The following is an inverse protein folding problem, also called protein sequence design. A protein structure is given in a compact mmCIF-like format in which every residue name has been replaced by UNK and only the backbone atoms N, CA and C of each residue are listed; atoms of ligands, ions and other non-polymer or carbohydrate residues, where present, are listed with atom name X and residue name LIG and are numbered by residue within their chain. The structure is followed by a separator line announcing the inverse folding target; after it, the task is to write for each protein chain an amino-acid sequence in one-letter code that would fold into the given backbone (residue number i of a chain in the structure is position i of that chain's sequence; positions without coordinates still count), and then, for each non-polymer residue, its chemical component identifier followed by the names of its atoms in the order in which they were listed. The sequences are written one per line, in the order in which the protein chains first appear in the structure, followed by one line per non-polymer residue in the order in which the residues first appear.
data_IF_003573560063
#
_entry.id   IF_003573560063
#
_cell.length_a   1.000
_cell.length_b   1.000
_cell.length_c   1.000
_cell.angle_alpha   90.00
_cell.angle_beta   90.00
_cell.angle_gamma   90.00
#
_symmetry.space_group_name_H-M   'P 1'
#
loop_
_entity.id
_entity.type
_entity.pdbx_description
1 polymer ?
#
# COMPACT_ATOMS: atom_id res chain seq x y z
N UNK A 1 13.24 -4.88 -13.43
CA UNK A 1 12.23 -5.69 -14.55
C UNK A 1 12.62 -4.71 -15.84
N UNK A 2 11.86 -5.25 -16.50
CA UNK A 2 11.42 -4.87 -18.09
C UNK A 2 10.08 -4.03 -18.55
N UNK A 3 10.14 -3.58 -19.33
CA UNK A 3 8.98 -2.66 -19.62
C UNK A 3 7.63 -3.61 -19.92
N UNK A 4 7.66 -4.92 -20.24
CA UNK A 4 6.49 -6.03 -20.13
C UNK A 4 6.19 -6.26 -18.80
N UNK A 5 7.40 -6.39 -17.81
CA UNK A 5 6.81 -7.00 -16.47
C UNK A 5 6.22 -5.72 -15.83
N UNK A 6 6.66 -4.58 -15.72
CA UNK A 6 6.18 -2.94 -15.42
C UNK A 6 4.76 -2.75 -15.82
N UNK A 7 4.49 -2.91 -17.16
CA UNK A 7 2.97 -2.74 -17.60
C UNK A 7 2.07 -3.64 -17.23
N UNK A 8 2.33 -5.25 -16.97
CA UNK A 8 2.05 -6.37 -16.41
C UNK A 8 1.51 -5.88 -14.62
N UNK A 9 2.63 -5.28 -14.03
CA UNK A 9 2.42 -4.92 -12.62
C UNK A 9 1.47 -3.42 -12.30
N UNK A 10 1.19 -2.66 -13.53
CA UNK A 10 0.84 -1.23 -13.66
C UNK A 10 -1.10 -1.97 -14.14
N UNK A 11 -1.28 -2.94 -14.32
CA UNK A 11 -2.46 -3.29 -15.07
C UNK A 11 -3.12 -4.25 -13.83
N UNK A 12 -2.18 -4.56 -13.31
CA UNK A 12 -2.84 -5.47 -11.85
C UNK A 12 -3.19 -4.68 -10.93
N UNK A 13 -2.26 -3.14 -10.58
CA UNK A 13 -2.60 -2.26 -9.68
C UNK A 13 -3.17 -0.98 -10.11
N UNK A 14 -4.18 -0.81 -10.28
CA UNK A 14 -4.68 0.34 -10.98
C UNK A 14 -4.98 1.64 -9.81
N UNK A 15 -4.62 0.88 -8.74
CA UNK A 15 -4.37 2.53 -7.62
C UNK A 15 -3.21 2.96 -7.70
N UNK A 16 -1.99 2.45 -8.94
CA UNK A 16 -0.69 3.31 -8.97
C UNK A 16 -1.12 4.49 -10.42
N UNK A 17 -0.80 5.76 -9.93
CA UNK A 17 -0.68 6.41 -10.93
C UNK A 17 0.71 6.50 -11.62
N UNK A 18 0.78 6.99 -12.49
CA UNK A 18 2.42 6.83 -13.40
C UNK A 18 2.24 7.90 -14.07
N UNK A 19 3.06 8.37 -14.63
CA UNK A 19 4.21 9.19 -15.95
C UNK A 19 5.15 8.94 -15.97
N UNK A 20 5.65 9.72 -17.56
CA UNK A 20 6.39 9.76 -17.92
C UNK A 20 7.34 10.86 -18.28
N UNK A 21 8.97 11.10 -18.38
CA UNK A 21 9.32 12.25 -18.70
C UNK A 21 10.26 12.32 -19.96
N UNK A 22 10.46 13.43 -20.51
CA UNK A 22 11.05 13.15 -21.84
C UNK A 22 12.67 12.53 -21.53
N UNK A 23 13.27 12.60 -20.37
CA UNK A 23 14.50 11.93 -20.42
C UNK A 23 14.50 10.11 -19.71
N UNK A 24 13.10 10.24 -19.87
CA UNK A 24 12.70 8.65 -19.63
C UNK A 24 12.40 8.38 -18.14
N UNK A 25 12.42 9.00 -17.46
CA UNK A 25 12.29 8.92 -15.32
C UNK A 25 10.62 8.45 -15.51
N UNK A 26 10.36 7.84 -14.48
CA UNK A 26 8.87 7.39 -14.28
C UNK A 26 8.81 7.71 -13.12
N UNK A 27 7.61 8.28 -12.56
CA UNK A 27 7.19 9.27 -11.85
C UNK A 27 5.82 8.34 -11.70
N UNK A 28 5.69 7.52 -10.25
CA UNK A 28 4.62 6.92 -9.97
C UNK A 28 4.28 7.41 -8.50
N UNK A 29 2.52 7.30 -8.20
CA UNK A 29 1.86 7.95 -6.84
C UNK A 29 1.23 6.69 -6.84
N UNK A 30 0.64 6.23 -5.41
CA UNK A 30 -0.07 5.35 -5.20
C UNK A 30 -1.47 6.26 -4.27
N UNK A 31 -2.49 6.03 -4.98
CA UNK A 31 -3.40 6.83 -4.78
C UNK A 31 -4.51 6.83 -3.25
N UNK A 32 -3.86 5.70 -2.84
CA UNK A 32 -4.50 5.24 -1.30
C UNK A 32 -3.16 5.85 -0.04
N UNK A 33 -2.46 5.72 -0.78
CA UNK A 33 -1.50 6.25 0.09
C UNK A 33 -0.63 7.59 0.04
N UNK A 34 -0.59 8.09 -0.92
CA UNK A 34 0.49 9.22 -1.25
C UNK A 34 -0.74 10.40 -1.18
N UNK A 35 -0.25 11.36 -0.94
CA UNK A 35 -1.23 12.82 -1.46
C UNK A 35 -0.92 13.26 -2.91
N UNK A 36 -1.72 14.04 -2.92
CA UNK A 36 -1.03 14.43 -4.68
C UNK A 36 0.09 15.05 -5.01
N UNK A 37 0.66 15.33 -4.38
CA UNK A 37 2.08 16.37 -4.49
C UNK A 37 3.17 14.99 -4.46
N UNK A 38 2.75 14.01 -3.90
CA UNK A 38 3.72 13.10 -3.41
C UNK A 38 3.99 12.41 -4.72
N UNK A 39 5.21 11.93 -4.84
CA UNK A 39 5.70 10.95 -6.14
C UNK A 39 7.41 10.22 -5.87
N UNK A 40 6.79 9.00 -6.35
CA UNK A 40 8.78 8.64 -5.96
C UNK A 40 9.13 8.69 -7.86
N UNK A 41 10.26 9.28 -7.92
CA UNK A 41 10.56 9.25 -9.23
C UNK A 41 11.87 7.73 -8.79
N UNK A 42 11.48 7.02 -10.50
CA UNK A 42 12.12 6.10 -10.71
C UNK A 42 13.05 6.31 -12.13
N UNK A 43 14.26 5.99 -11.90
CA UNK A 43 15.23 6.34 -13.09
C UNK A 43 15.16 5.33 -14.21
N UNK A 44 15.47 5.21 -15.70
CA UNK A 44 15.24 3.91 -16.27
C UNK A 44 16.35 2.99 -15.93
N UNK A 45 17.60 3.11 -15.39
CA UNK A 45 18.44 2.33 -14.53
C UNK A 45 18.05 1.83 -13.72
N UNK A 46 17.78 2.55 -12.72
CA UNK A 46 17.38 1.97 -11.38
C UNK A 46 15.80 0.94 -12.05
N UNK A 47 15.12 1.01 -12.50
CA UNK A 47 13.94 0.38 -13.08
C UNK A 47 14.46 -0.94 -13.79
N UNK A 48 15.28 -1.05 -14.20
CA UNK A 48 15.95 -2.06 -15.01
C UNK A 48 16.44 -3.02 -13.49
N UNK A 49 16.77 -2.66 -12.42
CA UNK A 49 17.85 -3.21 -11.45
C UNK A 49 16.57 -4.11 -10.28
N UNK A 50 15.12 -3.61 -10.32
CA UNK A 50 14.27 -4.01 -8.96
C UNK A 50 13.15 -4.32 -10.10
N UNK A 51 12.25 -5.26 -8.82
CA UNK A 51 11.51 -6.09 -9.25
C UNK A 51 10.51 -5.14 -9.14
N UNK A 52 9.44 -6.41 -9.06
CA UNK A 52 7.44 -5.50 -9.10
C UNK A 52 7.76 -5.04 -7.88
N UNK A 53 7.81 -6.18 -6.98
CA UNK A 53 7.80 -6.36 -5.64
C UNK A 53 8.66 -5.08 -4.66
N UNK A 54 9.44 -5.08 -4.88
CA UNK A 54 10.47 -3.93 -4.79
C UNK A 54 9.72 -2.48 -4.53
N UNK A 55 9.30 -2.23 -6.06
CA UNK A 55 8.76 -1.32 -6.54
C UNK A 55 7.50 -1.25 -6.01
N UNK A 56 6.44 -2.04 -5.46
CA UNK A 56 5.42 -1.86 -4.61
C UNK A 56 5.68 -1.62 -3.25
N UNK A 57 6.74 -2.14 -2.50
CA UNK A 57 7.47 -1.97 -1.53
C UNK A 57 7.66 -0.50 -1.23
N UNK A 58 8.15 0.01 -2.29
CA UNK A 58 8.53 1.76 -2.76
C UNK A 58 7.33 2.34 -2.22
N UNK A 59 6.59 2.18 -3.02
CA UNK A 59 5.24 3.03 -3.34
C UNK A 59 4.45 3.06 -2.12
N UNK A 60 4.00 1.63 -1.24
CA UNK A 60 3.91 1.56 -0.53
C UNK A 60 3.73 2.08 0.93
N UNK A 61 5.25 2.09 1.13
CA UNK A 61 6.17 2.43 2.17
C UNK A 61 6.21 1.57 3.37
N UNK A 62 5.53 0.34 3.22
CA UNK A 62 5.37 -0.32 4.00
C UNK A 62 3.91 0.01 5.06
N UNK A 63 2.86 0.61 4.67
CA UNK A 63 1.91 1.35 5.18
C UNK A 63 0.43 0.07 4.85
N UNK A 64 1.10 -1.20 3.60
CA UNK A 64 -0.17 -1.60 3.59
C UNK A 64 0.17 -3.49 4.48
N UNK A 65 -0.92 -2.46 5.55
CA UNK A 65 -0.65 -3.74 6.45
C UNK A 65 -1.88 -3.78 6.97
N UNK A 66 -2.39 -5.35 7.60
CA UNK A 66 -3.08 -6.13 8.23
C UNK A 66 -3.67 -5.07 9.80
N UNK A 67 -4.62 -4.32 10.37
CA UNK A 67 -4.83 -4.62 11.39
C UNK A 67 -5.08 -5.31 12.11
N UNK A 68 -4.50 -5.65 13.30
CA UNK A 68 -4.72 -6.63 14.57
C UNK A 68 -5.00 -6.11 15.66
N UNK A 69 -6.12 -7.23 16.08
CA UNK A 69 -6.72 -6.28 17.78
C UNK A 69 -7.19 -7.33 18.38
N UNK A 70 -7.08 -7.33 19.65
CA UNK A 70 -7.34 -8.38 20.55
C UNK A 70 -9.44 -8.49 20.94
N UNK A 71 -9.21 -9.72 20.59
CA UNK A 71 -10.72 -10.31 21.12
C UNK A 71 -11.03 -10.94 22.24
N UNK A 72 -11.90 -11.80 22.35
CA UNK A 72 -12.10 -12.39 24.06
C UNK A 72 -10.92 -13.19 24.37
N UNK A 73 -9.90 -13.11 24.91
CA UNK A 73 -8.70 -13.77 24.64
C UNK A 73 -7.73 -13.91 24.04
N UNK A 74 -8.09 -13.79 22.86
CA UNK A 74 -6.88 -13.70 21.58
C UNK A 74 -6.56 -12.47 20.88
N UNK A 75 -6.21 -12.55 19.94
CA UNK A 75 -5.91 -11.62 18.48
C UNK A 75 -6.11 -12.00 17.27
N UNK A 76 -6.65 -11.10 16.68
CA UNK A 76 -7.45 -11.32 15.31
C UNK A 76 -6.84 -10.11 14.13
N UNK A 77 -6.69 -10.66 13.07
CA UNK A 77 -7.04 -9.62 12.04
C UNK A 77 -8.32 -8.85 11.46
N UNK A 78 -8.40 -7.58 11.95
CA UNK A 78 -9.48 -6.72 11.91
C UNK A 78 -10.18 -7.02 10.71
N UNK A 79 -9.78 -7.02 9.28
CA UNK A 79 -9.83 -7.76 7.81
C UNK A 79 -11.01 -8.83 7.86
N UNK A 80 -10.45 -9.99 8.66
CA UNK A 80 -11.63 -11.06 8.99
C UNK A 80 -12.80 -11.07 9.61
N UNK A 81 -12.88 -9.75 10.27
CA UNK A 81 -14.62 -9.33 11.16
C UNK A 81 -15.24 -9.18 9.93
N UNK A 82 -16.56 -10.56 10.75
CA UNK A 82 -18.26 -9.54 10.21
C UNK A 82 -18.54 -8.61 11.11
N UNK A 83 -19.89 -7.95 10.52
CA UNK A 83 -20.36 -6.98 11.36
C UNK A 83 -20.92 -6.94 12.97
N UNK A 84 -20.75 -8.27 13.17
CA UNK A 84 -21.30 -8.71 14.91
C UNK A 84 -19.31 -8.22 15.23
N UNK A 85 -18.60 -8.78 15.22
CA UNK A 85 -17.44 -8.38 15.71
C UNK A 85 -17.04 -6.68 15.64
N UNK A 86 -16.92 -6.23 14.75
CA UNK A 86 -16.88 -4.66 14.49
C UNK A 86 -17.63 -4.43 15.74
N UNK A 87 -18.96 -4.53 15.47
CA UNK A 87 -19.71 -4.01 16.44
C UNK A 87 -19.59 -3.85 17.82
N UNK A 88 -19.38 -5.15 18.60
CA UNK A 88 -18.38 -5.35 19.63
C UNK A 88 -17.29 -4.75 20.47
N UNK A 89 -16.18 -4.09 18.68
CA UNK A 89 -15.37 -3.35 18.97
C UNK A 89 -15.65 -1.51 19.00
N UNK A 90 -16.67 -1.34 18.42
CA UNK A 90 -17.22 -0.29 18.65
C UNK A 90 -17.79 0.48 20.15
N UNK A 91 -18.22 -0.81 20.96
CA UNK A 91 -19.33 -0.70 21.95
C UNK A 91 -18.13 -0.92 23.16
N UNK A 92 -16.73 -1.17 22.60
CA UNK A 92 -15.82 -1.05 23.99
C UNK A 92 -15.94 0.31 24.34
N UNK A 93 -15.84 0.14 25.72
CA UNK A 93 -15.44 1.71 26.55
C UNK A 93 -13.85 2.13 26.20
N UNK A 94 -13.39 2.82 25.88
CA UNK A 94 -11.82 3.05 26.32
C UNK A 94 -11.84 4.10 27.78
N UNK A 95 -10.84 3.11 28.48
CA UNK A 95 -10.28 3.59 29.79
C UNK A 95 -9.16 4.08 29.58
N UNK A 96 -9.26 5.53 30.17
CA UNK A 96 -7.78 5.63 30.20
C UNK A 96 -6.87 5.21 31.38
N UNK A 97 -5.95 5.14 31.27
CA UNK A 97 -4.72 4.83 32.29
C UNK A 97 -4.48 5.98 32.48
N UNK A 98 -4.65 6.52 34.07
CA UNK A 98 -4.67 7.48 35.04
C UNK A 98 -3.07 7.12 35.37
#
# INVERSE_FOLDING_TARGET
MTHEELNSFLDANPQIEWAKDDDGNFYFRHSHYDSKHEKVKVEPRALANISAQQLEKTLVGGRNVDQITRVTGYFSRVSGWNKGKLGELNQRERVGVI
#
